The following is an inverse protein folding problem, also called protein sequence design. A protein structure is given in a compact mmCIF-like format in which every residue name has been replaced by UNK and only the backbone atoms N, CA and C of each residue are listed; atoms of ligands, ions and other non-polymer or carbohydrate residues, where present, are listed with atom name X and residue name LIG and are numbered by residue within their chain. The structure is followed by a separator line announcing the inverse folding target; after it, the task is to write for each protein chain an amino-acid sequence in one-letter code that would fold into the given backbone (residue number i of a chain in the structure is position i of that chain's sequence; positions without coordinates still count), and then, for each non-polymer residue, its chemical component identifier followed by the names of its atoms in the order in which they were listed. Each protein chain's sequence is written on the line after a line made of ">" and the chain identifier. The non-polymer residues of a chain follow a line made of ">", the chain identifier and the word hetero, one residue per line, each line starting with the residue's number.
data_IF_525415772111
#
_entry.id   IF_525415772111
#
_cell.length_a   1.000
_cell.length_b   1.000
_cell.length_c   1.000
_cell.angle_alpha   90.00
_cell.angle_beta   90.00
_cell.angle_gamma   90.00
#
_symmetry.space_group_name_H-M   'P 1'
#
loop_
_entity.id
_entity.type
_entity.pdbx_description
1 polymer ?
#
# COMPACT_ATOMS: atom_id res chain seq x y z
N UNK A 1 -24.49 -1.67 20.68
CA UNK A 1 -23.66 -2.11 20.61
C UNK A 1 -21.91 -1.96 21.35
N UNK A 2 -22.39 -3.08 22.33
CA UNK A 2 -21.52 -3.04 23.66
C UNK A 2 -19.99 -2.90 23.18
N UNK A 3 -19.85 -1.22 23.93
CA UNK A 3 -18.67 -1.21 23.26
C UNK A 3 -17.60 -1.90 24.44
N UNK A 4 -16.89 -3.02 23.78
CA UNK A 4 -16.70 -3.95 24.99
C UNK A 4 -15.20 -3.55 25.36
N UNK A 5 -14.76 -2.86 26.15
CA UNK A 5 -13.78 -1.76 27.00
C UNK A 5 -13.00 -3.11 27.22
N UNK A 6 -11.73 -3.21 26.89
CA UNK A 6 -10.61 -4.03 27.79
C UNK A 6 -10.45 -4.33 28.77
N UNK A 7 -10.75 -5.70 30.02
CA UNK A 7 -11.16 -5.26 31.48
C UNK A 7 -11.93 -5.11 31.64
N UNK A 8 -13.04 -4.77 31.14
CA UNK A 8 -13.99 -4.36 31.34
C UNK A 8 -15.49 -5.02 30.87
N UNK A 9 -16.29 -5.93 31.80
CA UNK A 9 -17.19 -6.81 31.60
C UNK A 9 -18.33 -5.93 31.43
N UNK A 10 -19.53 -5.86 30.11
CA UNK A 10 -20.53 -4.75 30.29
C UNK A 10 -21.27 -5.60 29.98
N UNK A 11 -21.35 -6.64 30.82
CA UNK A 11 -22.49 -7.56 30.85
C UNK A 11 -24.21 -6.74 31.38
N UNK A 12 -25.08 -7.53 31.06
CA UNK A 12 -26.36 -7.10 31.03
C UNK A 12 -26.86 -6.48 32.89
N UNK A 13 -26.43 -6.75 33.89
CA UNK A 13 -26.91 -6.88 35.04
C UNK A 13 -25.87 -6.66 36.33
N UNK A 14 -24.57 -6.60 36.14
CA UNK A 14 -23.75 -6.61 37.29
C UNK A 14 -22.12 -5.87 36.45
N UNK A 15 -21.83 -4.58 36.83
CA UNK A 15 -20.32 -4.44 36.00
C UNK A 15 -19.10 -4.35 37.43
N UNK A 16 -18.70 -5.67 37.74
CA UNK A 16 -18.03 -5.86 38.45
C UNK A 16 -16.28 -5.59 37.49
N UNK A 17 -15.20 -5.61 38.28
CA UNK A 17 -13.64 -5.84 38.39
C UNK A 17 -13.51 -7.85 38.54
N UNK A 18 -14.45 -7.98 39.25
CA UNK A 18 -14.64 -9.14 39.92
C UNK A 18 -14.94 -10.63 39.15
N UNK A 19 -15.40 -10.04 38.12
CA UNK A 19 -15.13 -11.27 36.83
C UNK A 19 -14.17 -11.37 35.67
N UNK A 20 -13.20 -11.14 35.67
CA UNK A 20 -11.95 -10.58 35.24
C UNK A 20 -10.76 -11.59 35.30
N UNK A 21 -10.41 -11.99 34.38
CA UNK A 21 -9.13 -12.88 34.57
C UNK A 21 -7.59 -11.53 34.77
N UNK A 22 -7.38 -12.10 36.33
CA UNK A 22 -6.19 -11.46 36.84
C UNK A 22 -5.02 -10.45 36.03
N UNK A 23 -5.13 -11.40 35.60
CA UNK A 23 -3.57 -11.20 34.31
C UNK A 23 -4.03 -9.52 33.58
N UNK A 24 -5.34 -9.66 32.96
CA UNK A 24 -5.59 -8.61 31.95
C UNK A 24 -5.63 -7.43 33.07
N UNK A 25 -6.28 -7.49 34.33
CA UNK A 25 -6.00 -6.09 35.53
C UNK A 25 -4.55 -6.27 35.60
N UNK A 26 -3.84 -6.73 35.77
CA UNK A 26 -2.58 -6.42 36.46
C UNK A 26 -1.58 -5.89 34.79
N UNK A 27 -1.80 -6.43 34.10
CA UNK A 27 -1.14 -5.88 32.80
C UNK A 27 -2.26 -4.24 32.04
N UNK A 28 -2.78 -4.48 32.56
CA UNK A 28 -3.47 -2.79 32.43
C UNK A 28 -2.99 -1.61 33.52
N UNK A 29 -2.61 -2.09 34.77
CA UNK A 29 -2.35 -1.27 35.69
C UNK A 29 -0.78 -0.88 35.43
N UNK A 30 -0.43 -2.22 35.07
CA UNK A 30 1.34 -1.92 34.36
C UNK A 30 1.39 -0.90 33.70
N UNK A 31 0.92 -1.00 32.70
CA UNK A 31 0.54 -0.44 31.51
C UNK A 31 0.58 1.70 32.18
N UNK A 32 -0.79 1.56 32.77
CA UNK A 32 -0.69 3.06 33.18
C UNK A 32 0.47 3.53 34.37
N UNK A 33 1.42 2.35 35.07
CA UNK A 33 2.43 2.93 36.02
C UNK A 33 3.45 3.53 35.43
N UNK A 34 3.90 2.48 34.13
CA UNK A 34 4.75 2.75 33.17
C UNK A 34 4.67 3.92 32.71
N UNK A 35 3.72 4.38 31.93
CA UNK A 35 3.32 5.42 31.50
C UNK A 35 3.57 7.09 32.44
N UNK A 36 3.28 6.45 33.71
CA UNK A 36 3.21 7.79 34.70
C UNK A 36 5.00 8.00 34.88
N UNK A 37 5.60 7.09 34.50
CA UNK A 37 7.34 7.49 34.83
C UNK A 37 8.00 7.52 33.76
N UNK A 38 7.20 6.99 32.51
CA UNK A 38 7.84 7.56 31.45
C UNK A 38 7.47 8.54 30.77
N UNK A 39 6.34 9.04 30.82
CA UNK A 39 5.67 10.03 30.49
C UNK A 39 5.38 10.14 28.71
N UNK A 40 5.69 9.18 27.84
CA UNK A 40 5.18 8.78 26.52
C UNK A 40 5.00 7.23 26.24
N UNK A 41 3.88 7.48 25.44
CA UNK A 41 3.36 5.71 24.24
C UNK A 41 4.44 5.14 24.14
N UNK A 42 5.50 5.81 23.50
CA UNK A 42 7.13 4.75 23.16
C UNK A 42 7.89 4.20 23.91
N UNK A 43 7.63 5.27 25.10
CA UNK A 43 8.33 4.75 26.25
C UNK A 43 7.71 3.24 26.71
N UNK A 44 6.32 3.69 27.01
CA UNK A 44 5.03 2.29 27.50
C UNK A 44 6.34 1.06 27.00
N UNK A 45 5.55 1.58 25.59
CA UNK A 45 6.02 0.14 24.54
C UNK A 45 7.10 -0.54 24.39
N UNK A 46 8.06 0.41 24.17
CA UNK A 46 9.79 -0.33 24.57
C UNK A 46 9.97 -1.09 25.63
N UNK A 47 8.98 -0.56 26.88
CA UNK A 47 9.43 -1.57 27.52
C UNK A 47 8.80 -2.63 28.09
N UNK A 48 7.48 -2.79 27.85
CA UNK A 48 6.77 -3.91 27.36
C UNK A 48 7.48 -4.75 26.32
N UNK A 49 8.25 -4.65 25.25
CA UNK A 49 8.51 -5.26 24.24
C UNK A 49 10.11 -5.51 24.79
N UNK A 50 10.85 -4.67 25.51
CA UNK A 50 11.95 -5.26 26.36
C UNK A 50 12.04 -6.20 27.16
N UNK A 51 10.33 -6.41 27.96
CA UNK A 51 10.14 -7.32 28.75
C UNK A 51 9.13 -8.72 28.27
N UNK A 52 9.12 -8.83 27.44
CA UNK A 52 7.80 -9.89 26.49
C UNK A 52 6.84 -9.93 26.85
N UNK A 53 6.00 -8.36 27.53
CA UNK A 53 5.27 -8.39 27.61
C UNK A 53 4.02 -8.63 27.03
N UNK A 54 3.21 -9.24 26.77
CA UNK A 54 2.11 -9.01 25.35
C UNK A 54 0.83 -8.30 26.25
N UNK A 55 0.30 -7.40 25.44
CA UNK A 55 -1.27 -6.88 26.07
C UNK A 55 -2.11 -7.40 25.59
N UNK A 56 -3.58 -7.61 25.89
CA UNK A 56 -4.31 -8.13 25.52
C UNK A 56 -5.45 -7.11 24.86
N UNK A 57 -6.02 -7.80 23.80
CA UNK A 57 -6.67 -7.54 22.80
C UNK A 57 -8.33 -8.37 22.68
N UNK A 58 -9.45 -7.79 22.82
CA UNK A 58 -10.46 -8.46 22.62
C UNK A 58 -10.77 -8.80 20.84
N UNK A 59 -10.94 -9.82 20.77
CA UNK A 59 -11.08 -10.72 19.32
C UNK A 59 -12.56 -9.91 19.04
N UNK A 60 -12.87 -8.86 17.85
CA UNK A 60 -13.83 -8.14 17.20
C UNK A 60 -14.89 -8.82 16.30
N UNK A 61 -14.42 -10.09 15.91
CA UNK A 61 -14.91 -10.27 14.73
C UNK A 61 -14.82 -12.46 14.31
N UNK A 62 -15.48 -13.22 14.00
CA UNK A 62 -14.98 -14.49 13.96
C UNK A 62 -15.79 -15.01 15.09
N UNK A 63 -15.63 -16.55 14.87
CA UNK A 63 -15.98 -17.47 16.03
C UNK A 63 -15.76 -17.13 16.87
N UNK A 64 -14.38 -16.38 17.36
CA UNK A 64 -13.92 -16.31 18.79
C UNK A 64 -14.43 -14.85 19.59
N UNK A 65 -15.21 -14.15 18.64
CA UNK A 65 -15.64 -13.00 18.49
C UNK A 65 -15.85 -12.39 20.78
N UNK A 66 -15.73 -11.76 21.53
CA UNK A 66 -15.43 -11.93 22.78
C UNK A 66 -14.58 -12.18 23.39
N UNK A 67 -13.79 -13.08 22.73
CA UNK A 67 -12.74 -13.73 23.95
C UNK A 67 -11.30 -12.62 24.11
N UNK A 68 -10.28 -13.01 25.14
CA UNK A 68 -9.43 -12.37 24.85
C UNK A 68 -8.02 -13.15 24.72
N UNK A 69 -7.43 -12.14 23.65
CA UNK A 69 -6.49 -13.08 23.10
C UNK A 69 -5.23 -11.98 23.29
N UNK A 70 -3.97 -12.27 23.26
CA UNK A 70 -2.54 -12.13 23.99
C UNK A 70 -1.72 -11.96 22.61
N UNK A 71 -1.65 -10.61 22.30
CA UNK A 71 -0.90 -10.11 21.34
C UNK A 71 0.01 -8.87 21.55
N UNK A 72 0.94 -9.24 20.97
CA UNK A 72 2.40 -8.29 20.86
C UNK A 72 1.92 -6.95 20.74
N UNK A 73 2.48 -6.23 21.83
CA UNK A 73 2.41 -4.77 21.91
C UNK A 73 2.35 -3.59 21.09
N UNK A 74 1.33 -3.11 21.19
CA UNK A 74 1.16 -2.15 19.16
C UNK A 74 0.99 -0.72 19.98
N UNK A 75 1.85 0.38 19.22
CA UNK A 75 0.93 1.30 19.43
C UNK A 75 -0.09 1.78 19.76
N UNK A 76 -1.11 1.24 18.43
CA UNK A 76 -2.25 1.46 18.91
C UNK A 76 -3.21 1.24 19.84
N UNK A 77 -2.95 0.05 20.45
CA UNK A 77 -3.94 -0.46 21.39
C UNK A 77 -3.46 0.47 22.63
N UNK A 78 -2.01 1.17 22.73
CA UNK A 78 -1.40 1.71 24.10
C UNK A 78 -2.53 2.78 23.83
N UNK A 79 -2.56 3.76 22.96
CA UNK A 79 -3.39 4.98 22.73
C UNK A 79 -4.46 4.67 22.74
N UNK A 80 -5.28 3.52 22.41
CA UNK A 80 -6.89 3.12 23.32
C UNK A 80 -6.75 3.19 24.33
N UNK A 81 -6.37 2.34 25.18
CA UNK A 81 -5.89 2.30 26.31
C UNK A 81 -5.52 3.40 27.50
N UNK A 82 -4.82 4.25 26.82
CA UNK A 82 -4.49 5.78 27.87
C UNK A 82 -5.70 6.72 27.09
N UNK A 83 -5.92 6.61 26.34
CA UNK A 83 -7.39 7.47 25.72
C UNK A 83 -9.09 7.24 25.90
N UNK A 84 -8.89 6.07 26.68
CA UNK A 84 -10.15 5.59 26.68
C UNK A 84 -10.45 5.98 28.05
N UNK A 85 -11.76 6.89 28.56
CA UNK A 85 -12.11 7.56 29.68
C UNK A 85 -12.62 6.29 30.30
N UNK A 86 -13.22 5.22 30.15
CA UNK A 86 -13.54 3.88 30.74
C UNK A 86 -12.37 3.39 31.75
N UNK A 87 -11.38 3.60 31.48
CA UNK A 87 -10.11 2.84 32.61
C UNK A 87 -10.04 4.15 33.73
N UNK A 88 -10.67 5.13 33.92
CA UNK A 88 -10.99 6.16 34.89
C UNK A 88 -12.81 5.77 35.56
N UNK A 89 -13.33 4.83 35.17
CA UNK A 89 -14.64 4.63 35.54
C UNK A 89 -15.64 5.66 34.73
N UNK A 90 -15.24 6.27 34.17
CA UNK A 90 -16.15 7.49 33.42
C UNK A 90 -16.80 6.81 31.91
N UNK A 91 -18.16 6.98 31.79
CA UNK A 91 -18.75 7.02 30.65
C UNK A 91 -18.49 8.49 29.89
N UNK A 92 -18.18 7.59 28.44
CA UNK A 92 -18.32 8.92 27.69
C UNK A 92 -18.68 8.88 26.22
N UNK A 93 -20.26 9.06 25.81
CA UNK A 93 -20.82 9.06 24.39
C UNK A 93 -20.78 10.18 23.62
N UNK A 94 -21.13 10.15 22.20
CA UNK A 94 -20.66 11.32 21.34
C UNK A 94 -19.47 11.81 21.25
N UNK A 95 -18.48 10.55 21.62
CA UNK A 95 -17.12 11.57 21.06
C UNK A 95 -16.34 11.60 19.58
N UNK A 96 -17.62 11.42 18.62
CA UNK A 96 -17.57 11.26 17.73
C UNK A 96 -18.73 12.54 16.84
N UNK A 97 -18.23 13.55 16.17
CA UNK A 97 -19.18 14.17 15.78
C UNK A 97 -20.70 13.43 14.93
N UNK A 98 -21.56 13.91 14.72
CA UNK A 98 -22.43 13.17 13.86
C UNK A 98 -22.03 13.54 11.75
N UNK A 99 -21.82 12.37 11.76
CA UNK A 99 -21.45 12.39 10.12
C UNK A 99 -22.54 13.43 9.09
N UNK A 100 -21.64 14.58 9.10
CA UNK A 100 -22.45 15.78 8.31
C UNK A 100 -22.89 14.86 6.43
N UNK A 101 -24.02 15.43 6.05
CA UNK A 101 -24.43 14.85 4.53
C UNK A 101 -23.23 14.65 4.01
N UNK A 102 -21.98 15.87 3.77
CA UNK A 102 -21.19 15.70 2.70
C UNK A 102 -19.75 14.77 2.97
N UNK A 103 -19.81 14.15 4.83
CA UNK A 103 -19.00 13.30 4.66
C UNK A 103 -19.09 12.03 3.73
N UNK A 104 -20.39 11.75 3.62
CA UNK A 104 -21.06 10.49 2.73
C UNK A 104 -20.23 10.23 1.68
N UNK A 105 -19.55 11.04 0.70
CA UNK A 105 -19.76 11.66 -0.66
C UNK A 105 -17.90 11.28 -0.31
N UNK A 106 -17.06 11.67 0.51
CA UNK A 106 -15.51 11.03 0.77
C UNK A 106 -16.21 9.91 1.40
N UNK A 107 -15.69 8.65 1.20
CA UNK A 107 -15.67 7.29 1.96
C UNK A 107 -14.13 7.04 2.80
N UNK A 108 -13.38 8.19 2.65
CA UNK A 108 -12.25 8.57 2.98
C UNK A 108 -11.46 9.11 4.90
N UNK A 109 -12.57 9.80 5.33
CA UNK A 109 -12.94 10.26 6.25
C UNK A 109 -13.26 10.03 7.04
N UNK A 110 -12.92 8.46 8.56
CA UNK A 110 -13.65 8.62 9.56
C UNK A 110 -13.04 9.63 10.24
N UNK A 111 -14.07 10.57 10.43
CA UNK A 111 -13.49 11.26 11.72
C UNK A 111 -13.12 10.99 12.98
N UNK A 112 -11.93 11.14 13.48
CA UNK A 112 -11.08 10.83 14.53
C UNK A 112 -11.96 11.60 15.81
N UNK A 113 -12.14 10.43 16.96
CA UNK A 113 -13.07 10.51 17.92
C UNK A 113 -12.10 11.84 18.79
N UNK A 114 -13.27 12.71 19.27
CA UNK A 114 -12.69 13.94 19.94
C UNK A 114 -12.06 13.14 21.37
N UNK A 115 -10.99 13.84 21.50
CA UNK A 115 -10.34 13.80 23.09
C UNK A 115 -10.63 14.81 24.31
N UNK A 116 -11.15 15.77 23.90
CA UNK A 116 -11.64 16.72 24.75
C UNK A 116 -12.79 16.63 25.21
N UNK A 117 -13.21 16.44 26.45
CA UNK A 117 -13.95 16.40 27.31
C UNK A 117 -15.41 17.12 27.41
N UNK A 118 -15.02 17.96 26.95
CA UNK A 118 -16.29 19.56 26.18
C UNK A 118 -17.10 19.10 25.34
N UNK A 119 -16.15 18.31 24.22
CA UNK A 119 -16.80 17.61 23.01
C UNK A 119 -17.85 16.91 23.12
N UNK A 120 -17.94 15.90 24.43
CA UNK A 120 -18.71 15.06 24.63
C UNK A 120 -19.95 14.78 24.84
N UNK A 121 -20.99 14.76 24.42
CA UNK A 121 -22.83 14.68 24.05
C UNK A 121 -22.88 14.29 25.69
N UNK A 122 -22.25 13.19 26.62
CA UNK A 122 -22.59 12.60 27.62
C UNK A 122 -21.40 11.76 28.72
N UNK A 123 -21.09 12.51 29.33
CA UNK A 123 -19.88 12.49 30.38
C UNK A 123 -20.29 11.96 31.91
N UNK A 124 -19.77 10.68 32.13
CA UNK A 124 -20.76 10.09 33.69
C UNK A 124 -19.55 9.58 34.09
N UNK A 125 -19.41 10.47 35.40
CA UNK A 125 -18.34 9.31 36.48
C UNK A 125 -18.63 8.26 37.46
N UNK A 126 -17.82 7.78 37.82
CA UNK A 126 -18.23 6.69 38.56
C UNK A 126 -19.17 5.27 38.12
N UNK A 127 -19.20 5.13 37.14
CA UNK A 127 -20.15 4.29 36.40
C UNK A 127 -19.52 2.78 36.98
N UNK A 128 -18.83 2.59 36.51
CA UNK A 128 -18.04 1.50 36.79
C UNK A 128 -16.41 1.33 37.82
N UNK A 129 -16.02 0.35 38.20
CA UNK A 129 -14.66 0.53 39.26
C UNK A 129 -13.53 1.03 37.95
N UNK A 130 -12.99 1.73 38.36
CA UNK A 130 -12.02 2.48 37.55
C UNK A 130 -10.20 1.64 37.78
N UNK A 131 -9.28 1.82 37.05
CA UNK A 131 -8.20 1.47 37.20
C UNK A 131 -7.15 2.54 37.49
N UNK A 132 -7.82 4.05 37.09
CA UNK A 132 -7.25 5.50 37.72
C UNK A 132 -7.82 6.37 37.66
N UNK A 133 -7.85 7.29 38.34
CA UNK A 133 -8.42 8.11 39.02
C UNK A 133 -9.00 9.55 37.81
N UNK A 134 -9.72 10.08 37.99
CA UNK A 134 -10.24 11.03 37.01
C UNK A 134 -8.85 12.35 36.63
N UNK A 135 -8.50 12.45 37.55
CA UNK A 135 -7.46 13.84 37.40
C UNK A 135 -6.17 12.98 36.79
N UNK A 136 -5.93 11.93 37.07
CA UNK A 136 -5.10 11.23 36.68
C UNK A 136 -5.32 10.77 35.00
N UNK A 137 -6.29 10.44 34.47
CA UNK A 137 -6.80 10.25 33.09
C UNK A 137 -6.70 11.82 32.46
N UNK A 138 -7.10 12.67 33.20
CA UNK A 138 -6.90 14.12 32.54
C UNK A 138 -5.29 14.90 32.72
N UNK A 139 -4.63 14.72 33.49
CA UNK A 139 -3.12 14.65 33.52
C UNK A 139 -2.44 13.74 32.19
N UNK A 140 -2.66 12.35 32.36
CA UNK A 140 -2.40 11.31 31.20
C UNK A 140 -2.61 12.16 29.94
N UNK A 141 -3.88 12.71 29.44
CA UNK A 141 -4.43 13.48 28.30
C UNK A 141 -3.50 14.47 28.16
N UNK A 142 -3.21 15.63 28.84
CA UNK A 142 -2.69 16.47 29.04
C UNK A 142 -1.21 16.73 28.60
N UNK A 143 -0.22 15.59 28.93
CA UNK A 143 1.00 14.84 28.95
C UNK A 143 0.93 14.33 27.55
N UNK A 144 -0.18 13.53 26.63
CA UNK A 144 -0.61 13.00 25.78
C UNK A 144 -0.39 14.12 24.40
N UNK A 145 -1.46 15.28 24.92
CA UNK A 145 -1.57 16.65 23.84
C UNK A 145 -0.12 16.86 23.30
N UNK A 146 0.80 17.47 25.05
CA UNK A 146 1.68 17.59 25.06
C UNK A 146 3.17 17.12 24.15
N UNK A 147 3.03 15.81 24.24
CA UNK A 147 4.38 14.72 23.22
C UNK A 147 3.78 14.69 22.19
N UNK A 148 2.48 15.29 21.39
CA UNK A 148 2.26 15.64 19.84
C UNK A 148 3.09 16.80 19.35
N UNK A 149 4.28 16.21 18.84
CA UNK A 149 5.18 16.92 17.98
C UNK A 149 3.92 17.99 17.23
N UNK A 150 4.58 19.37 17.51
CA UNK A 150 3.56 20.58 16.99
C UNK A 150 3.69 20.83 15.48
N UNK A 151 4.26 19.64 14.51
CA UNK A 151 3.93 19.66 13.53
C UNK A 151 2.96 19.08 12.82
N UNK A 152 1.70 19.73 13.30
CA UNK A 152 0.89 19.73 12.26
C UNK A 152 1.60 19.73 10.50
N UNK A 153 1.31 18.99 9.96
CA UNK A 153 2.17 18.65 8.42
C UNK A 153 1.00 19.47 7.73
N UNK A 154 1.82 20.49 6.50
CA UNK A 154 0.93 20.78 5.64
C UNK A 154 2.17 20.47 4.21
N UNK A 155 1.30 19.55 3.09
CA UNK A 155 2.03 18.83 2.23
C UNK A 155 3.19 19.19 1.63
N UNK A 156 4.56 18.62 2.25
CA UNK A 156 5.58 18.35 1.25
C UNK A 156 5.85 18.18 -0.17
N UNK A 157 6.70 19.47 -0.44
CA UNK A 157 7.64 20.00 -1.15
C UNK A 157 9.10 20.14 -1.19
N UNK A 158 9.13 18.78 -0.28
CA UNK A 158 11.09 18.74 0.01
C UNK A 158 11.36 17.89 -1.07
N UNK A 159 12.89 18.57 -1.12
CA UNK A 159 13.79 18.04 -2.09
C UNK A 159 14.05 16.22 -2.60
N UNK A 160 13.47 15.73 -1.45
CA UNK A 160 13.69 14.34 -1.71
C UNK A 160 12.93 13.74 -3.14
N UNK A 161 13.82 12.87 -3.81
CA UNK A 161 13.20 11.84 -5.34
C UNK A 161 12.62 11.10 -4.83
N UNK A 162 13.08 10.16 -3.87
CA UNK A 162 12.37 9.11 -3.86
C UNK A 162 11.12 9.12 -2.85
N UNK A 163 10.55 10.45 -2.52
CA UNK A 163 9.67 10.19 -1.68
C UNK A 163 8.61 9.54 -1.45
N UNK A 164 7.98 8.15 -0.87
CA UNK A 164 7.04 7.44 -0.88
C UNK A 164 7.48 6.06 -2.29
N UNK A 165 8.26 5.93 -2.91
CA UNK A 165 8.68 4.94 -3.14
C UNK A 165 9.64 4.18 -3.19
N UNK A 166 10.10 4.34 -2.05
CA UNK A 166 11.43 3.81 -0.84
C UNK A 166 10.29 2.45 0.00
N UNK A 167 10.76 1.51 -0.14
CA UNK A 167 10.24 0.13 0.68
C UNK A 167 11.92 -0.48 1.24
N UNK A 168 11.89 -0.92 2.65
CA UNK A 168 13.09 -1.43 3.29
C UNK A 168 13.27 -2.93 2.58
N UNK A 169 14.19 -3.34 2.13
CA UNK A 169 14.23 -4.84 1.73
C UNK A 169 14.33 -5.77 3.13
N UNK A 170 14.86 -5.17 4.24
CA UNK A 170 14.49 -6.29 5.19
C UNK A 170 13.87 -6.43 6.02
N UNK A 171 12.65 -5.84 6.39
CA UNK A 171 11.02 -5.23 6.41
C UNK A 171 9.96 -5.38 5.43
N UNK A 172 10.01 -5.17 4.34
CA UNK A 172 8.77 -4.41 3.49
C UNK A 172 8.12 -3.23 3.28
N UNK A 173 8.73 -2.67 4.67
CA UNK A 173 7.69 -1.79 5.10
C UNK A 173 8.28 0.01 4.37
N UNK A 174 7.19 0.53 3.83
CA UNK A 174 7.67 1.34 3.12
C UNK A 174 8.34 2.67 4.79
N UNK A 175 9.52 3.30 3.91
CA UNK A 175 10.31 3.93 4.86
C UNK A 175 10.00 5.18 4.15
N UNK A 176 10.48 5.98 5.47
CA UNK A 176 10.23 7.35 6.17
C UNK A 176 10.97 8.20 5.29
N UNK A 177 10.81 9.44 4.92
CA UNK A 177 11.51 10.67 4.62
C UNK A 177 11.47 11.78 5.62
N UNK A 178 12.91 11.49 5.93
CA UNK A 178 13.32 12.33 6.96
C UNK A 178 14.08 13.86 6.93
N UNK A 179 14.06 15.22 6.92
CA UNK A 179 14.67 16.30 7.11
C UNK A 179 15.50 16.64 8.26
N UNK A 180 16.54 16.44 8.35
CA UNK A 180 17.23 16.80 9.21
C UNK A 180 18.18 18.48 9.13
N UNK A 181 18.64 19.46 10.43
CA UNK A 181 19.29 20.49 9.51
C UNK A 181 18.59 21.41 8.69
N UNK A 182 17.15 22.14 8.97
CA UNK A 182 16.04 22.72 7.92
C UNK A 182 16.29 22.45 6.85
N UNK A 183 16.21 21.24 6.50
CA UNK A 183 16.02 20.57 4.68
C UNK A 183 17.57 19.53 4.65
N UNK A 184 18.49 20.47 4.64
CA UNK A 184 20.06 20.32 3.93
C UNK A 184 20.30 18.89 4.37
N UNK A 185 20.07 18.09 5.17
CA UNK A 185 20.47 16.87 5.48
C UNK A 185 19.04 15.81 5.19
N UNK A 186 19.09 15.29 4.24
CA UNK A 186 18.06 14.05 3.52
C UNK A 186 18.38 13.01 4.39
N UNK A 187 17.48 12.23 4.66
CA UNK A 187 17.76 10.66 5.26
C UNK A 187 16.52 9.82 4.85
N UNK A 188 16.54 8.96 4.40
CA UNK A 188 15.23 7.44 4.32
C UNK A 188 15.55 6.30 5.93
N UNK A 189 14.68 6.48 6.26
CA UNK A 189 14.67 5.70 7.64
C UNK A 189 13.37 4.87 7.70
N UNK A 190 13.58 3.54 8.13
CA UNK A 190 12.37 2.72 8.36
C UNK A 190 12.21 2.51 9.26
N UNK A 191 11.15 3.02 10.11
CA UNK A 191 11.05 3.41 11.66
C UNK A 191 9.57 2.57 12.03
N UNK A 192 9.19 2.12 10.91
CA UNK A 192 7.77 1.66 11.19
C UNK A 192 7.37 0.46 12.06
N UNK A 193 8.23 -0.49 12.27
CA UNK A 193 8.72 -1.04 13.46
C UNK A 193 8.46 -0.42 14.62
N UNK A 194 9.85 0.45 14.72
CA UNK A 194 10.28 1.09 15.63
C UNK A 194 9.10 2.01 16.57
N UNK A 195 8.16 2.66 15.55
CA UNK A 195 6.70 3.59 16.00
C UNK A 195 5.74 2.53 16.37
N UNK A 196 5.63 1.36 15.72
CA UNK A 196 4.38 0.53 15.81
C UNK A 196 4.54 -0.49 16.92
N UNK A 197 5.75 -0.76 16.74
CA UNK A 197 6.19 -1.94 17.90
C UNK A 197 7.25 -1.85 18.75
N UNK A 198 8.21 -0.59 19.00
CA UNK A 198 9.39 -0.25 20.11
C UNK A 198 10.73 -0.93 20.02
N UNK A 199 10.43 -1.64 18.21
CA UNK A 199 11.31 -2.57 17.93
C UNK A 199 12.81 -1.51 17.68
N UNK A 200 14.46 -1.68 17.41
CA UNK A 200 15.63 -1.35 17.35
C UNK A 200 15.42 -0.70 15.94
N UNK A 201 15.84 0.21 15.75
CA UNK A 201 15.76 0.68 14.27
C UNK A 201 16.23 -0.24 13.33
N UNK A 202 15.61 -0.21 12.14
CA UNK A 202 15.65 -1.29 11.12
C UNK A 202 16.86 -0.96 10.04
N UNK A 203 16.64 0.21 9.69
CA UNK A 203 18.00 0.71 8.77
C UNK A 203 17.49 1.89 8.49
N UNK A 204 18.97 3.05 8.02
CA UNK A 204 18.78 4.18 7.87
C UNK A 204 19.88 4.75 6.65
N UNK A 205 19.28 5.75 5.51
CA UNK A 205 20.89 6.15 4.71
C UNK A 205 20.24 7.24 4.23
N UNK A 206 21.47 7.87 4.04
CA UNK A 206 21.57 9.23 3.70
C UNK A 206 20.45 9.25 1.79
N UNK A 207 19.56 10.19 1.92
CA UNK A 207 18.94 10.11 0.73
C UNK A 207 19.43 11.12 -0.61
N UNK A 208 20.81 12.59 -0.41
CA UNK A 208 21.27 12.73 -1.12
C UNK A 208 22.23 11.41 -1.86
N UNK A 209 23.05 10.95 -1.68
CA UNK A 209 23.78 9.88 -2.30
C UNK A 209 22.60 8.65 -2.89
N UNK A 210 21.43 8.19 -2.42
CA UNK A 210 20.70 7.42 -2.59
C UNK A 210 20.04 8.09 -4.22
N UNK A 211 19.55 9.47 -4.01
CA UNK A 211 18.60 10.42 -4.53
C UNK A 211 19.39 10.36 -6.03
N UNK A 212 20.86 10.83 -6.04
CA UNK A 212 21.80 10.70 -7.15
C UNK A 212 22.53 9.62 -7.29
N UNK A 213 22.16 8.48 -7.06
CA UNK A 213 22.35 7.16 -7.54
C UNK A 213 21.32 6.65 -8.32
N UNK A 214 20.17 6.90 -7.94
CA UNK A 214 18.93 6.63 -8.60
C UNK A 214 18.66 7.60 -9.87
N UNK A 215 18.89 8.55 -9.95
CA UNK A 215 18.98 9.78 -10.76
C UNK A 215 19.85 9.25 -12.07
N UNK A 216 20.81 8.62 -11.72
CA UNK A 216 22.10 8.38 -12.68
C UNK A 216 21.59 6.93 -13.50
N UNK A 217 21.23 6.08 -12.47
CA UNK A 217 20.09 5.01 -13.37
C UNK A 217 18.67 5.13 -14.16
N UNK A 218 18.12 6.04 -13.95
CA UNK A 218 17.05 6.83 -14.83
C UNK A 218 17.45 7.40 -15.96
N UNK A 219 18.51 8.09 -15.49
CA UNK A 219 19.27 9.11 -17.11
C UNK A 219 19.59 7.73 -17.73
N UNK A 220 20.46 6.92 -17.42
CA UNK A 220 21.19 5.79 -18.06
C UNK A 220 19.89 4.80 -18.66
N UNK A 221 18.73 4.52 -18.55
CA UNK A 221 18.18 3.93 -19.04
C UNK A 221 17.25 4.48 -20.25
N UNK A 222 17.14 6.00 -19.66
CA UNK A 222 16.57 6.95 -20.54
C UNK A 222 17.71 6.99 -22.29
N UNK A 223 18.90 6.99 -22.06
CA UNK A 223 20.29 6.93 -23.08
C UNK A 223 19.24 7.19 -24.15
N UNK A 224 19.61 7.42 -25.52
CA UNK A 224 18.90 7.21 -26.49
C UNK A 224 19.18 5.57 -27.39
N UNK A 225 20.63 5.17 -26.49
CA UNK A 225 20.78 3.93 -27.50
C UNK A 225 20.44 2.81 -26.16
N UNK A 226 19.60 2.89 -25.09
CA UNK A 226 18.39 2.19 -24.69
C UNK A 226 17.29 2.03 -25.19
N UNK A 227 16.69 3.18 -25.70
CA UNK A 227 15.77 3.68 -25.92
C UNK A 227 15.64 3.27 -27.59
N UNK A 228 16.40 3.04 -28.02
CA UNK A 228 16.23 2.40 -29.65
C UNK A 228 16.43 0.48 -29.72
N UNK A 229 17.22 0.27 -28.57
CA UNK A 229 16.56 -1.30 -28.35
C UNK A 229 14.93 -2.06 -28.02
N UNK A 230 14.65 -0.75 -27.32
CA UNK A 230 12.93 -1.28 -26.82
C UNK A 230 12.50 -0.22 -27.65
N UNK A 231 12.48 0.22 -28.81
CA UNK A 231 11.78 1.27 -30.05
C UNK A 231 11.88 -0.45 -30.91
N UNK A 232 12.76 -0.94 -31.02
CA UNK A 232 13.49 -2.02 -32.10
C UNK A 232 12.04 -3.18 -31.46
N UNK A 233 12.30 -3.79 -30.44
CA UNK A 233 11.08 -4.62 -29.71
C UNK A 233 9.76 -4.05 -30.09
N UNK A 234 9.74 -3.02 -29.63
CA UNK A 234 8.08 -2.43 -30.20
C UNK A 234 7.73 -2.78 -31.72
N UNK A 235 8.80 -2.88 -32.83
CA UNK A 235 8.63 -3.05 -33.87
C UNK A 235 8.67 -4.62 -34.75
N UNK A 236 9.31 -5.33 -33.52
CA UNK A 236 9.32 -6.64 -33.28
C UNK A 236 8.06 -7.15 -32.83
N UNK A 237 6.98 -6.87 -32.54
CA UNK A 237 5.75 -6.77 -31.91
C UNK A 237 4.56 -6.30 -32.58
N UNK A 238 5.09 -5.22 -33.44
CA UNK A 238 3.95 -5.26 -34.54
C UNK A 238 4.28 -5.90 -35.40
N UNK A 239 5.20 -6.66 -35.91
CA UNK A 239 5.47 -7.03 -36.88
C UNK A 239 4.67 -8.82 -36.56
N UNK A 240 5.05 -9.00 -35.37
CA UNK A 240 4.20 -10.56 -34.89
C UNK A 240 2.51 -10.23 -34.91
N UNK A 241 2.14 -9.33 -34.27
CA UNK A 241 0.84 -8.68 -34.35
C UNK A 241 0.32 -8.51 -35.80
N UNK A 242 1.14 -8.36 -36.91
CA UNK A 242 0.35 -8.25 -38.68
C UNK A 242 0.14 -9.88 -38.92
N UNK A 243 1.67 -10.85 -38.36
CA UNK A 243 1.28 -12.31 -38.49
C UNK A 243 -0.22 -12.58 -38.15
N UNK A 244 -0.35 -12.26 -36.93
CA UNK A 244 -1.52 -12.77 -35.82
C UNK A 244 -2.48 -12.47 -36.73
N UNK A 245 -2.57 -11.25 -37.27
CA UNK A 245 -3.90 -10.57 -37.77
C UNK A 245 -4.11 -11.64 -39.05
N UNK A 246 -3.09 -11.64 -39.66
CA UNK A 246 -3.32 -12.52 -41.14
C UNK A 246 -3.89 -13.67 -40.47
N UNK A 247 -3.11 -14.42 -39.71
CA UNK A 247 -3.66 -15.87 -38.94
C UNK A 247 -5.09 -15.81 -38.68
N UNK A 248 -5.32 -14.45 -37.79
CA UNK A 248 -6.79 -14.59 -37.91
C UNK A 248 -7.79 -14.91 -39.18
N UNK A 249 -7.50 -13.65 -39.67
CA UNK A 249 -8.13 -13.73 -41.19
C UNK A 249 -8.40 -14.82 -41.86
N UNK A 250 -7.17 -15.92 -42.30
CA UNK A 250 -7.68 -16.93 -43.20
C UNK A 250 -8.44 -17.85 -41.71
N UNK A 251 -7.95 -17.94 -40.68
CA UNK A 251 -8.84 -18.90 -39.83
C UNK A 251 -10.33 -18.05 -40.48
N UNK A 252 -10.92 -17.27 -40.18
CA UNK A 252 -12.12 -16.89 -40.23
C UNK A 252 -12.55 -16.91 -41.85
N UNK A 253 -12.02 -16.71 -43.14
CA UNK A 253 -12.19 -16.79 -44.42
C UNK A 253 -11.93 -18.76 -44.72
N UNK A 254 -11.85 -19.23 -43.72
CA UNK A 254 -11.79 -21.15 -43.83
C UNK A 254 -13.01 -21.22 -43.31
N UNK A 255 -13.61 -21.33 -41.97
CA UNK A 255 -14.84 -21.24 -41.15
C UNK A 255 -16.03 -20.59 -42.22
N UNK A 256 -16.06 -19.82 -42.99
CA UNK A 256 -16.96 -18.99 -43.72
C UNK A 256 -17.37 -19.72 -44.51
N UNK A 257 -15.85 -20.35 -45.82
CA UNK A 257 -15.95 -21.45 -46.25
C UNK A 257 -16.86 -22.44 -46.24
N UNK A 258 -16.32 -22.86 -45.24
CA UNK A 258 -16.74 -23.89 -44.75
C UNK A 258 -18.16 -24.41 -44.15
N UNK A 259 -18.88 -23.40 -43.93
CA UNK A 259 -20.28 -22.70 -43.77
C UNK A 259 -21.31 -22.89 -45.57
N UNK A 260 -20.11 -22.67 -46.81
CA UNK A 260 -21.07 -22.43 -47.74
C UNK A 260 -20.98 -23.35 -48.46
N UNK A 261 -19.96 -24.31 -47.77
CA UNK A 261 -19.56 -25.54 -48.74
C UNK A 261 -20.99 -26.60 -47.95
N UNK A 262 -20.76 -26.76 -46.17
CA UNK A 262 -22.05 -27.12 -46.12
C UNK A 262 -23.17 -26.96 -46.07
N UNK A 263 -23.78 -25.61 -46.61
CA UNK A 263 -25.10 -25.01 -47.37
C UNK A 263 -25.30 -25.58 -48.52
N UNK A 264 -24.23 -25.70 -49.27
CA UNK A 264 -24.05 -25.76 -50.70
C UNK A 264 -24.54 -27.60 -50.91
N UNK A 265 -24.01 -28.30 -50.13
CA UNK A 265 -24.20 -29.69 -49.98
C UNK A 265 -25.92 -30.02 -49.47
N UNK A 266 -26.43 -29.25 -48.02
CA UNK A 266 -27.26 -29.68 -48.26
C UNK A 266 -28.76 -29.06 -48.65
N UNK A 267 -28.74 -28.00 -49.65
CA UNK A 267 -29.33 -27.32 -51.08
C UNK A 267 -29.11 -28.68 -51.83
N UNK A 268 -28.34 -29.36 -52.18
CA UNK A 268 -28.28 -30.32 -53.50
C UNK A 268 -28.78 -31.67 -52.75
N UNK A 269 -29.16 -31.80 -52.13
CA UNK A 269 -29.68 -32.76 -51.14
C UNK A 269 -31.24 -33.28 -51.91
N UNK A 270 -31.88 -33.92 -52.43
CA UNK A 270 -32.93 -34.48 -52.49
C UNK A 270 -34.35 -34.95 -51.20
N UNK A 271 -35.45 -34.72 -51.08
CA UNK A 271 -36.15 -34.34 -49.63
C UNK A 271 -36.16 -36.10 -49.41
N UNK A 272 -36.42 -36.79 -50.28
CA UNK A 272 -36.59 -38.23 -50.24
C UNK A 272 -35.85 -38.83 -49.55
N UNK A 273 -34.08 -38.34 -49.58
CA UNK A 273 -33.04 -38.84 -48.53
C UNK A 273 -33.63 -38.51 -47.20
N UNK A 274 -34.17 -38.72 -46.37
CA UNK A 274 -33.90 -38.05 -44.93
C UNK A 274 -33.30 -37.95 -44.05
N UNK A 275 -32.49 -39.04 -44.30
CA UNK A 275 -30.94 -39.77 -42.90
C UNK A 275 -29.85 -39.09 -43.54
N UNK A 276 -29.46 -38.56 -44.76
CA UNK A 276 -28.52 -37.68 -45.36
C UNK A 276 -29.25 -36.34 -45.24
N UNK A 277 -30.45 -35.83 -45.83
CA UNK A 277 -30.79 -34.46 -45.08
C UNK A 277 -30.59 -34.25 -43.72
N UNK A 278 -30.80 -34.57 -42.95
CA UNK A 278 -30.68 -34.72 -41.57
C UNK A 278 -29.04 -33.99 -41.13
N UNK A 279 -28.18 -35.06 -41.73
CA UNK A 279 -27.12 -35.20 -41.23
C UNK A 279 -25.83 -34.82 -41.92
N UNK A 280 -26.51 -33.68 -42.93
CA UNK A 280 -26.48 -32.24 -43.21
C UNK A 280 -26.33 -30.88 -42.70
N UNK A 281 -27.47 -30.93 -42.50
CA UNK A 281 -28.35 -30.23 -41.55
C UNK A 281 -27.42 -29.73 -40.34
N UNK A 282 -27.49 -30.98 -39.48
CA UNK A 282 -26.32 -31.16 -38.23
C UNK A 282 -25.07 -30.88 -38.80
N UNK A 283 -24.20 -30.92 -39.49
CA UNK A 283 -23.06 -30.76 -40.19
C UNK A 283 -23.18 -29.09 -40.52
N UNK A 284 -24.10 -28.85 -41.37
CA UNK A 284 -24.17 -26.86 -41.43
C UNK A 284 -24.10 -26.21 -40.11
N UNK A 285 -25.44 -26.80 -38.97
CA UNK A 285 -25.22 -25.87 -38.08
C UNK A 285 -23.99 -26.48 -36.99
N UNK A 286 -23.35 -27.39 -37.27
CA UNK A 286 -21.82 -27.57 -36.57
C UNK A 286 -20.78 -26.32 -37.02
N UNK A 287 -21.01 -26.20 -38.47
CA UNK A 287 -20.23 -25.11 -39.09
C UNK A 287 -20.67 -23.82 -38.89
N UNK A 288 -21.71 -23.28 -38.80
CA UNK A 288 -22.47 -22.00 -37.98
C UNK A 288 -22.19 -21.91 -36.95
N UNK A 289 -22.29 -22.91 -36.03
CA UNK A 289 -21.63 -22.66 -34.34
C UNK A 289 -19.86 -22.36 -34.59
N UNK A 290 -19.18 -22.94 -35.14
CA UNK A 290 -18.19 -23.01 -35.06
C UNK A 290 -17.55 -21.23 -35.81
N UNK A 291 -18.21 -20.78 -36.57
CA UNK A 291 -18.15 -19.89 -37.23
C UNK A 291 -18.10 -18.49 -36.37
N UNK A 292 -19.25 -18.71 -35.59
CA UNK A 292 -19.71 -17.81 -34.77
C UNK A 292 -19.05 -17.65 -33.38
N UNK A 293 -18.56 -18.68 -32.86
CA UNK A 293 -17.70 -19.12 -31.57
C UNK A 293 -16.68 -18.64 -32.34
N UNK A 294 -15.46 -18.72 -33.61
CA UNK A 294 -15.01 -18.43 -34.22
C UNK A 294 -14.64 -16.58 -34.11
N UNK A 295 -15.60 -15.64 -34.44
CA UNK A 295 -15.95 -15.12 -34.99
C UNK A 295 -15.77 -13.79 -33.63
N UNK A 296 -16.92 -14.26 -32.20
CA UNK A 296 -16.35 -13.83 -30.82
C UNK A 296 -15.59 -13.93 -30.38
N UNK A 297 -14.46 -15.24 -30.61
CA UNK A 297 -13.15 -15.00 -29.77
C UNK A 297 -12.22 -14.01 -30.75
N UNK A 298 -12.20 -14.23 -32.06
CA UNK A 298 -11.41 -12.77 -32.82
C UNK A 298 -11.70 -11.59 -32.01
N UNK A 299 -13.14 -11.30 -31.77
CA UNK A 299 -13.21 -9.91 -31.26
C UNK A 299 -12.97 -9.98 -29.84
N UNK A 300 -12.75 -10.62 -28.54
CA UNK A 300 -12.41 -11.07 -27.37
C UNK A 300 -10.59 -10.32 -27.99
N UNK A 301 -9.88 -11.25 -29.07
CA UNK A 301 -7.97 -11.00 -29.14
C UNK A 301 -8.20 -9.34 -29.71
N UNK A 302 -9.05 -8.51 -30.30
CA UNK A 302 -8.94 -7.38 -30.47
C UNK A 302 -9.08 -6.94 -29.32
N UNK A 303 -10.19 -6.49 -29.10
CA UNK A 303 -9.88 -6.21 -27.72
C UNK A 303 -9.27 -6.15 -26.10
N UNK A 304 -8.21 -7.03 -26.65
CA UNK A 304 -6.72 -7.64 -25.75
C UNK A 304 -5.68 -7.01 -25.94
N UNK A 305 -6.01 -6.24 -27.15
CA UNK A 305 -4.83 -5.79 -27.78
C UNK A 305 -4.46 -4.36 -27.44
N UNK A 306 -3.29 -4.72 -27.13
CA UNK A 306 -2.25 -3.41 -26.68
C UNK A 306 -2.59 -2.16 -27.93
N UNK A 307 -2.10 -0.72 -27.43
CA UNK A 307 -2.42 -0.01 -28.26
C UNK A 307 -1.18 0.39 -28.90
N UNK A 308 -0.72 1.10 -30.03
CA UNK A 308 -0.12 0.66 -31.23
C UNK A 308 0.60 2.11 -30.96
N UNK A 309 2.18 1.69 -31.40
CA UNK A 309 3.11 3.53 -31.40
C UNK A 309 2.72 3.71 -32.82
N UNK A 310 2.49 5.22 -32.69
CA UNK A 310 2.61 5.76 -34.63
C UNK A 310 4.41 5.78 -34.98
N UNK A 311 4.54 6.35 -35.73
CA UNK A 311 5.74 6.82 -36.24
C UNK A 311 6.00 7.71 -35.66
N UNK A 312 5.17 8.63 -35.57
CA UNK A 312 4.61 10.58 -34.98
C UNK A 312 5.24 10.10 -32.79
N UNK A 313 4.91 9.25 -32.73
CA UNK A 313 5.13 8.48 -30.98
C UNK A 313 6.25 8.13 -31.02
N UNK A 314 7.02 7.76 -31.99
CA UNK A 314 8.39 7.40 -31.84
C UNK A 314 9.58 8.30 -32.06
N UNK A 315 9.16 8.92 -33.18
CA UNK A 315 9.96 10.09 -33.33
C UNK A 315 9.86 11.16 -31.81
N UNK A 316 9.06 11.37 -31.56
CA UNK A 316 9.07 11.77 -30.01
C UNK A 316 9.46 11.44 -29.01
N UNK A 317 9.08 9.88 -28.85
CA UNK A 317 10.26 9.17 -27.90
C UNK A 317 11.73 9.33 -28.43
N UNK A 318 11.99 9.55 -29.05
CA UNK A 318 13.65 9.95 -29.23
C UNK A 318 13.68 11.19 -28.99
N UNK A 319 13.18 12.32 -29.84
CA UNK A 319 13.07 13.11 -29.27
C UNK A 319 13.50 13.40 -27.96
N UNK A 320 12.58 13.00 -26.98
CA UNK A 320 12.66 13.47 -25.57
C UNK A 320 13.74 12.41 -24.51
N UNK A 321 13.78 11.54 -25.63
CA UNK A 321 15.24 10.45 -25.01
C UNK A 321 16.78 11.68 -25.01
N UNK A 322 16.62 12.56 -25.87
CA UNK A 322 17.95 13.42 -26.01
C UNK A 322 17.63 14.75 -25.28
N UNK A 323 16.79 15.10 -24.87
CA UNK A 323 16.26 16.56 -24.48
C UNK A 323 16.16 16.05 -22.91
N UNK A 324 15.75 14.76 -22.55
CA UNK A 324 15.36 14.71 -20.77
C UNK A 324 16.09 14.44 -19.85
N UNK A 325 17.27 14.41 -20.19
CA UNK A 325 18.74 14.30 -19.42
C UNK A 325 19.23 15.75 -19.73
N UNK A 326 19.35 16.42 -20.36
CA UNK A 326 19.42 18.28 -20.28
C UNK A 326 18.03 18.68 -19.40
N UNK A 327 17.37 18.73 -19.97
CA UNK A 327 16.27 19.10 -19.08
C UNK A 327 16.40 18.79 -17.24
N UNK A 328 16.31 17.83 -17.36
CA UNK A 328 16.95 16.74 -15.71
C UNK A 328 17.69 17.83 -14.93
N UNK A 329 18.83 18.02 -15.54
CA UNK A 329 19.78 19.09 -14.76
C UNK A 329 19.51 20.72 -14.89
N UNK A 330 18.50 21.15 -15.77
CA UNK A 330 18.17 22.53 -15.84
C UNK A 330 17.67 23.45 -14.57
N UNK A 331 18.36 23.94 -14.71
CA UNK A 331 17.44 25.41 -13.36
C UNK A 331 16.19 25.62 -13.26
N UNK A 332 15.59 25.41 -14.70
CA UNK A 332 13.98 26.02 -14.27
C UNK A 332 13.50 24.55 -14.09
N UNK A 333 13.74 23.49 -13.91
CA UNK A 333 13.15 22.28 -13.94
C UNK A 333 12.97 21.97 -12.50
N UNK A 334 11.55 21.79 -11.65
CA UNK A 334 11.64 21.58 -10.51
C UNK A 334 11.79 20.36 -9.86
N UNK A 335 11.81 20.26 -8.08
CA UNK A 335 12.28 18.92 -8.13
C UNK A 335 10.36 18.24 -7.98
N UNK A 336 9.33 19.00 -7.91
CA UNK A 336 7.68 18.22 -8.28
C UNK A 336 8.10 17.55 -9.71
N UNK A 337 8.38 17.72 -10.95
CA UNK A 337 8.53 17.52 -12.03
C UNK A 337 9.59 16.48 -12.30
N UNK A 338 10.63 16.55 -11.43
CA UNK A 338 11.36 15.52 -11.65
C UNK A 338 11.17 13.99 -10.88
N UNK A 339 10.24 14.35 -9.65
CA UNK A 339 9.34 13.23 -9.13
C UNK A 339 8.21 12.26 -10.16
N UNK A 340 8.11 13.70 -10.68
CA UNK A 340 6.64 12.83 -11.56
C UNK A 340 7.24 11.80 -12.92
N UNK A 341 8.31 12.17 -13.33
CA UNK A 341 9.17 11.39 -14.29
C UNK A 341 10.11 10.29 -13.20
N UNK A 342 9.71 10.62 -12.35
CA UNK A 342 10.17 9.25 -11.69
C UNK A 342 9.25 8.35 -11.23
N UNK A 343 8.38 8.77 -11.49
CA UNK A 343 7.05 7.83 -10.54
C UNK A 343 6.26 7.27 -11.82
N UNK A 344 6.81 7.80 -12.76
CA UNK A 344 6.21 6.72 -14.51
C UNK A 344 6.95 6.03 -14.61
N UNK A 345 8.50 6.37 -14.07
CA UNK A 345 9.44 4.77 -14.55
C UNK A 345 9.62 4.08 -13.41
N UNK A 346 9.31 4.21 -12.52
CA UNK A 346 9.76 3.58 -11.16
C UNK A 346 8.38 3.51 -10.09
N UNK A 347 7.76 1.99 -10.12
CA UNK A 347 6.48 1.56 -8.96
C UNK A 347 7.61 1.41 -8.15
N UNK A 348 8.36 0.77 -7.25
CA UNK A 348 8.91 0.35 -6.23
C UNK A 348 10.49 -0.05 -6.31
N UNK A 349 11.28 0.71 -5.56
CA UNK A 349 12.27 0.56 -5.19
C UNK A 349 12.50 0.16 -3.56
N UNK A 350 13.60 -1.46 -3.70
CA UNK A 350 13.60 -1.93 -2.09
C UNK A 350 14.92 -1.88 -2.25
N UNK A 351 15.26 -1.18 -0.96
CA UNK A 351 16.71 -1.17 -0.70
C UNK A 351 17.51 -1.72 0.86
N UNK A 352 18.60 -2.38 0.61
CA UNK A 352 18.73 -3.24 2.01
C UNK A 352 19.90 -3.01 1.81
N UNK A 353 20.46 -2.42 3.44
CA UNK A 353 21.72 -2.12 4.13
C UNK A 353 22.81 -3.48 4.14
N UNK A 354 23.59 -3.51 3.79
CA UNK A 354 24.67 -4.60 4.21
C UNK A 354 25.84 -4.47 4.95
N UNK A 355 26.09 -4.52 6.10
CA UNK A 355 27.70 -4.44 7.16
C UNK A 355 27.56 -3.98 8.37
N UNK A 356 28.40 -4.76 8.95
CA UNK A 356 28.58 -4.54 10.09
C UNK A 356 29.97 -3.91 10.86
N UNK A 357 31.18 -3.97 9.47
CA UNK A 357 32.68 -4.20 10.05
C UNK A 357 32.92 -2.98 9.17
N UNK A 358 34.04 -2.30 9.78
CA UNK A 358 35.29 -1.33 9.42
C UNK A 358 35.51 -0.76 7.85
N UNK A 359 35.02 -1.05 7.22
CA UNK A 359 35.37 -0.87 5.66
C UNK A 359 34.17 -0.60 4.89
N UNK A 360 33.36 -0.44 5.13
CA UNK A 360 32.16 0.55 4.63
C UNK A 360 30.55 -0.08 4.18
N UNK A 361 29.67 0.37 4.72
CA UNK A 361 28.39 -0.17 4.59
C UNK A 361 27.83 -0.21 2.49
N UNK A 362 27.52 -1.22 2.30
CA UNK A 362 26.69 -1.38 1.11
C UNK A 362 25.74 -1.10 0.84
N UNK A 363 24.74 -0.45 0.50
CA UNK A 363 23.33 -0.90 0.07
C UNK A 363 22.94 -1.53 -0.70
N UNK A 364 22.75 -2.77 -1.35
CA UNK A 364 21.95 -3.43 -1.81
C UNK A 364 20.64 -2.77 -2.46
N UNK A 365 20.27 -2.88 -3.61
CA UNK A 365 19.16 -2.64 -4.22
C UNK A 365 18.82 -3.10 -4.97
N UNK A 366 17.31 -3.58 -5.34
CA UNK A 366 16.72 -4.11 -6.01
C UNK A 366 15.35 -3.12 -6.18
N UNK A 367 15.43 -2.87 -7.74
CA UNK A 367 14.36 -2.00 -8.12
C UNK A 367 13.80 -2.89 -9.18
N UNK A 368 12.27 -3.22 -8.69
CA UNK A 368 11.45 -4.29 -9.53
C UNK A 368 10.62 -2.92 -10.06
N UNK A 369 10.81 -3.54 -11.42
CA UNK A 369 9.65 -2.87 -12.82
C UNK A 369 9.86 -4.33 -13.70
N UNK A 370 8.49 -3.76 -13.60
CA UNK A 370 7.72 -5.16 -14.46
C UNK A 370 8.17 -5.62 -16.08
N UNK A 371 9.39 -4.93 -16.47
CA UNK A 371 10.06 -5.53 -17.71
C UNK A 371 11.08 -5.34 -17.10
N UNK A 372 12.44 -5.32 -16.24
CA UNK A 372 13.65 -5.43 -15.71
C UNK A 372 14.16 -5.70 -14.30
N UNK A 373 14.33 -7.03 -14.14
CA UNK A 373 14.60 -6.85 -12.54
C UNK A 373 16.65 -6.37 -12.65
N UNK A 374 16.39 -4.88 -12.29
CA UNK A 374 18.10 -4.25 -11.94
C UNK A 374 18.83 -4.44 -10.73
N UNK A 375 19.40 -4.99 -10.58
CA UNK A 375 20.08 -5.36 -9.32
C UNK A 375 21.18 -4.60 -9.13
N UNK A 376 20.87 -3.14 -8.33
CA UNK A 376 22.45 -1.92 -8.51
C UNK A 376 22.86 -2.52 -7.33
N UNK A 377 24.19 -2.57 -7.21
CA UNK A 377 25.04 -2.20 -6.02
C UNK A 377 25.34 -1.27 -5.91
N UNK A 378 25.87 -0.17 -4.71
CA UNK A 378 26.65 1.01 -4.65
C UNK A 378 26.75 1.11 -2.86
N UNK A 379 28.25 1.82 -3.32
CA UNK A 379 28.88 2.01 -2.11
C UNK A 379 28.30 3.58 -1.53
N UNK A 380 28.12 3.94 -0.32
CA UNK A 380 27.59 5.02 0.00
C UNK A 380 28.27 5.09 1.70
N UNK A 381 29.15 5.93 1.16
CA UNK A 381 29.93 6.19 2.73
C UNK A 381 28.94 7.44 3.28
N UNK A 382 29.16 6.46 4.73
CA UNK A 382 28.61 7.62 6.08
C UNK A 382 29.11 8.94 5.84
N UNK A 383 28.11 10.00 6.31
CA UNK A 383 28.86 11.42 6.42
C UNK A 383 29.47 11.27 7.60
N UNK A 384 30.70 11.54 8.20
CA UNK A 384 30.81 11.74 9.82
C UNK A 384 29.95 12.58 10.29
N UNK A 385 29.49 12.16 11.59
CA UNK A 385 28.89 12.46 12.65
C UNK A 385 29.30 14.43 13.46
#
# INVERSE_FOLDING_TARGET
>A
MSIAVLGIDLGKNSCSLAGLDERVRETIRLVFDIFDRRGSVHGVMRYLVEHDIALPDRVRSGPATGEVAWRRPHRGGIINLLTNPAYAGTYAFGRRPPESPASRISRSCTQRPSRDPEDWRVLLHGRWPAYISWETFEENQRRLMANRSKHKGVPRGGPSLLAGLLYCGRCGCRMVTCYRNNGHDLRYSCTRHQINYGAPPCQALSGAKLDALVTRLILEVLRPSAVEVSLQMAEDIELERTARHRQWALRLEQAHYEVERAERQYNAVEPENRLVARTLERHWEEALTAETRLREEHTRFLSREPARLSPGDRDAIRRLSEEVPALWHAETTTAAERKEIARLLLERIEVTLHGDTEQGDYPEFRVRDDVAHVQARARVNRSPK
#
